data_IF_258176920017
#
_entry.id   IF_258176920017
#
_cell.length_a   1.000
_cell.length_b   1.000
_cell.length_c   1.000
_cell.angle_alpha   90.00
_cell.angle_beta   90.00
_cell.angle_gamma   90.00
#
_symmetry.space_group_name_H-M   'P 1'
#
loop_
_entity.id
_entity.type
_entity.pdbx_description
1 polymer ?
#
# COMPACT_ATOMS: atom_id res chain seq x y z
N UNK A 1 18.86 13.25 -19.65
CA UNK A 1 19.46 12.27 -20.79
C UNK A 1 20.19 12.53 -21.62
N UNK A 2 20.87 10.65 -22.59
CA UNK A 2 22.24 11.16 -22.90
C UNK A 2 22.19 11.25 -24.43
N UNK A 3 23.17 12.33 -24.54
CA UNK A 3 22.65 13.20 -26.07
C UNK A 3 23.22 12.16 -27.02
N UNK A 4 23.58 11.06 -26.95
CA UNK A 4 24.58 10.31 -27.64
C UNK A 4 23.92 9.06 -28.28
N UNK A 5 22.41 8.82 -27.34
CA UNK A 5 21.72 7.55 -27.45
C UNK A 5 20.45 7.95 -29.05
N UNK A 6 19.79 6.74 -29.26
CA UNK A 6 18.69 6.72 -30.54
C UNK A 6 17.78 7.36 -29.79
N UNK A 7 17.17 8.43 -30.49
CA UNK A 7 15.85 9.05 -28.99
C UNK A 7 14.90 7.62 -29.69
N UNK A 8 14.28 6.95 -30.28
CA UNK A 8 13.71 5.63 -30.58
C UNK A 8 13.98 5.10 -29.09
N UNK A 9 15.63 4.27 -29.00
CA UNK A 9 15.71 3.42 -28.11
C UNK A 9 15.64 4.49 -26.68
N UNK A 10 16.14 5.62 -26.35
CA UNK A 10 15.43 6.06 -25.22
C UNK A 10 14.70 6.17 -24.53
N UNK A 11 13.40 6.80 -26.00
CA UNK A 11 12.08 6.40 -25.36
C UNK A 11 11.53 5.39 -25.48
N UNK A 12 12.18 3.93 -25.87
CA UNK A 12 11.37 2.82 -25.38
C UNK A 12 11.68 2.31 -24.23
N UNK A 13 12.90 2.58 -23.71
CA UNK A 13 13.95 2.82 -22.09
C UNK A 13 13.26 3.32 -20.89
N UNK A 14 12.77 4.53 -21.72
CA UNK A 14 11.98 5.60 -20.94
C UNK A 14 10.50 4.74 -20.53
N UNK A 15 9.76 4.62 -21.44
CA UNK A 15 8.15 3.50 -21.51
C UNK A 15 8.71 2.80 -20.64
N UNK A 16 9.58 1.67 -20.91
CA UNK A 16 9.77 0.65 -19.87
C UNK A 16 9.89 1.07 -18.16
N UNK A 17 10.66 1.95 -18.05
CA UNK A 17 11.13 2.29 -16.70
C UNK A 17 9.62 3.03 -16.27
N UNK A 18 8.92 3.60 -16.86
CA UNK A 18 7.76 4.68 -16.31
C UNK A 18 6.48 3.20 -16.25
N UNK A 19 6.56 2.38 -17.01
CA UNK A 19 5.47 0.91 -16.66
C UNK A 19 5.87 0.34 -15.50
N UNK A 20 7.59 0.13 -15.13
CA UNK A 20 7.68 -0.54 -14.33
C UNK A 20 7.48 -0.23 -13.09
N UNK A 21 7.40 1.44 -13.03
CA UNK A 21 7.26 2.25 -11.96
C UNK A 21 6.46 2.30 -11.61
N UNK A 22 5.34 2.30 -12.34
CA UNK A 22 3.89 2.28 -12.17
C UNK A 22 3.05 1.04 -11.22
N UNK A 23 3.99 0.09 -12.32
CA UNK A 23 3.42 -1.48 -11.48
C UNK A 23 3.70 -1.54 -10.39
N UNK A 24 4.97 -1.28 -9.70
CA UNK A 24 5.73 -0.94 -7.96
C UNK A 24 4.85 -0.17 -7.58
N UNK A 25 4.48 0.89 -7.99
CA UNK A 25 3.79 2.18 -7.36
C UNK A 25 2.16 1.13 -7.38
N UNK A 26 1.53 0.58 -8.14
CA UNK A 26 0.13 -0.13 -7.86
C UNK A 26 0.06 -1.06 -7.09
N UNK A 27 1.16 -2.10 -7.23
CA UNK A 27 1.60 -3.00 -5.96
C UNK A 27 1.74 -2.98 -4.76
N UNK A 28 2.41 -1.80 -4.75
CA UNK A 28 2.96 -1.14 -3.21
C UNK A 28 1.40 -0.21 -2.55
N UNK A 29 0.70 0.47 -3.83
CA UNK A 29 -0.69 0.49 -2.84
C UNK A 29 -1.45 -0.39 -2.71
N UNK A 30 -1.69 -1.35 -3.23
CA UNK A 30 -2.89 -2.90 -3.30
C UNK A 30 -1.99 -3.24 -1.86
N UNK A 31 -0.70 -3.33 -1.80
CA UNK A 31 -0.40 -3.95 -0.65
C UNK A 31 -1.02 -2.85 0.60
N UNK A 32 -0.51 -2.01 0.38
CA UNK A 32 -0.30 -0.82 1.58
C UNK A 32 -2.38 -0.62 2.08
N UNK A 33 -2.93 -1.11 1.18
CA UNK A 33 -4.43 -0.80 1.49
C UNK A 33 -4.74 -1.80 2.13
N UNK A 34 -4.61 -3.25 1.81
CA UNK A 34 -4.69 -4.47 2.34
C UNK A 34 -3.74 -5.17 3.52
N UNK A 35 -2.62 -4.44 3.73
CA UNK A 35 -1.64 -4.57 5.06
C UNK A 35 -2.69 -3.27 6.34
N UNK A 36 -3.66 -2.47 5.91
CA UNK A 36 -3.62 -1.23 6.62
C UNK A 36 -5.14 -1.93 6.80
N UNK A 37 -5.99 -2.19 5.89
CA UNK A 37 -7.52 -2.75 6.74
C UNK A 37 -7.41 -3.79 7.26
N UNK A 38 -6.71 -4.84 6.47
CA UNK A 38 -6.30 -6.15 7.46
C UNK A 38 -5.92 -6.03 9.28
N UNK A 39 -4.90 -5.29 9.52
CA UNK A 39 -4.23 -5.22 10.47
C UNK A 39 -5.36 -4.25 11.45
N UNK A 40 -5.96 -3.05 11.12
CA UNK A 40 -6.66 -2.16 12.08
C UNK A 40 -8.07 -3.26 11.93
N UNK A 41 -8.50 -4.23 11.38
CA UNK A 41 -10.11 -4.96 11.26
C UNK A 41 -9.50 -6.33 12.44
N UNK A 42 -8.04 -6.50 12.50
CA UNK A 42 -7.74 -7.81 13.53
C UNK A 42 -7.57 -7.02 14.86
N UNK A 43 -7.10 -5.79 14.63
CA UNK A 43 -7.08 -4.48 16.34
C UNK A 43 -8.01 -4.79 16.57
N UNK A 44 -9.63 -4.70 15.83
CA UNK A 44 -10.94 -3.59 15.96
C UNK A 44 -11.29 -5.13 16.63
N UNK A 45 -11.19 -6.65 16.07
CA UNK A 45 -11.63 -7.88 16.49
C UNK A 45 -11.20 -8.15 17.97
N UNK A 46 -10.29 -7.58 18.41
CA UNK A 46 -9.21 -8.28 19.35
C UNK A 46 -9.77 -7.53 20.72
N UNK A 47 -10.41 -5.95 20.16
CA UNK A 47 -11.12 -5.02 21.23
C UNK A 47 -12.02 -5.67 21.03
N UNK A 48 -12.76 -5.85 20.16
CA UNK A 48 -14.54 -6.73 20.51
C UNK A 48 -14.22 -7.76 21.53
N UNK A 49 -13.14 -8.74 21.23
CA UNK A 49 -13.23 -9.78 22.04
C UNK A 49 -12.95 -9.87 23.72
N UNK A 50 -11.97 -8.79 23.99
CA UNK A 50 -11.25 -8.47 24.99
C UNK A 50 -12.54 -8.22 26.07
N UNK A 51 -14.01 -7.55 25.25
CA UNK A 51 -15.20 -6.80 25.93
C UNK A 51 -14.70 -5.95 26.54
N UNK A 52 -13.73 -4.80 26.15
CA UNK A 52 -13.01 -3.52 26.93
C UNK A 52 -12.45 -4.06 28.24
N UNK A 53 -11.56 -5.00 28.56
CA UNK A 53 -10.85 -5.37 29.52
C UNK A 53 -9.38 -4.32 28.61
N UNK A 54 -9.14 -3.83 27.34
CA UNK A 54 -8.10 -3.63 27.09
C UNK A 54 -7.95 -2.11 27.81
N UNK A 55 -7.08 -2.40 28.49
CA UNK A 55 -6.24 -0.85 29.21
C UNK A 55 -5.61 0.08 27.63
N UNK A 56 -5.70 1.86 28.05
CA UNK A 56 -5.96 2.33 26.95
C UNK A 56 -3.85 2.32 26.61
N UNK A 57 -3.10 1.94 27.45
CA UNK A 57 -2.01 1.79 27.04
C UNK A 57 -1.50 0.66 25.87
N UNK A 58 -1.95 -0.62 26.58
CA UNK A 58 -2.13 -1.78 25.31
C UNK A 58 -2.84 -1.68 24.17
N UNK A 59 -3.75 -0.57 24.09
CA UNK A 59 -4.45 -0.52 23.07
C UNK A 59 -3.48 0.83 21.95
N UNK A 60 -3.12 1.10 22.61
CA UNK A 60 -2.24 2.38 22.05
C UNK A 60 -0.68 1.74 21.37
N UNK A 61 -0.12 1.14 22.44
CA UNK A 61 1.15 0.24 21.83
C UNK A 61 0.46 -1.29 20.70
N UNK A 62 -0.61 -1.34 20.46
CA UNK A 62 -1.34 -2.17 19.73
C UNK A 62 -1.66 -1.63 18.53
N UNK A 63 -1.95 -0.57 18.57
CA UNK A 63 -2.15 0.92 17.21
C UNK A 63 -0.69 0.64 16.58
N UNK A 64 0.30 1.52 17.75
CA UNK A 64 1.31 1.84 17.31
C UNK A 64 2.13 0.83 16.35
N UNK A 65 2.29 -0.56 17.03
CA UNK A 65 2.76 -1.90 16.86
C UNK A 65 2.03 -2.18 14.71
N UNK A 66 0.80 -2.02 14.86
CA UNK A 66 0.24 -1.75 13.66
C UNK A 66 0.54 -1.06 12.45
N UNK A 67 1.10 0.35 12.95
CA UNK A 67 1.63 1.13 12.08
C UNK A 67 2.78 0.81 11.53
N UNK A 68 3.56 0.55 12.50
CA UNK A 68 5.05 -0.03 12.23
C UNK A 68 5.20 -1.27 11.48
N UNK A 69 3.73 -2.33 11.43
CA UNK A 69 3.53 -3.27 10.63
C UNK A 69 3.55 -2.90 9.30
N UNK A 70 2.52 -2.20 9.03
CA UNK A 70 1.62 -1.12 7.39
C UNK A 70 3.29 -0.56 7.00
N UNK A 71 3.67 0.35 7.69
CA UNK A 71 4.82 0.68 7.14
C UNK A 71 6.21 -0.24 6.45
N UNK A 72 6.43 -1.08 7.48
CA UNK A 72 7.46 -2.37 7.37
C UNK A 72 6.59 -2.92 5.85
N UNK A 73 5.52 -3.75 5.59
CA UNK A 73 5.09 -3.80 4.22
C UNK A 73 5.16 -2.93 3.29
N UNK A 74 4.81 -1.73 3.51
CA UNK A 74 5.22 -0.83 2.06
C UNK A 74 6.18 -0.14 2.15
N UNK A 75 7.08 -0.06 2.48
CA UNK A 75 8.46 -0.02 2.52
C UNK A 75 9.44 -1.35 1.94
N UNK A 76 9.10 -2.47 2.25
CA UNK A 76 9.34 -3.72 1.84
C UNK A 76 9.15 -4.23 -0.06
N UNK A 77 7.48 -3.80 0.01
CA UNK A 77 6.97 -3.92 -1.42
C UNK A 77 6.87 -2.99 -2.67
N UNK A 78 7.28 -1.55 -1.60
CA UNK A 78 6.93 -0.75 -2.70
C UNK A 78 8.46 0.08 -2.22
N UNK A 79 8.72 1.07 -1.11
CA UNK A 79 10.02 1.62 -1.59
C UNK A 79 11.47 1.48 -1.89
N UNK A 80 11.85 0.06 -1.10
CA UNK A 80 13.09 -0.60 -1.63
C UNK A 80 12.78 -0.87 -3.08
N UNK A 81 11.83 -1.15 -3.94
CA UNK A 81 11.98 -1.77 -5.19
C UNK A 81 12.28 -0.20 -6.17
N UNK A 82 11.53 0.86 -5.79
CA UNK A 82 11.59 1.78 -6.06
C UNK A 82 12.89 2.72 -6.23
N UNK A 83 13.43 2.28 -4.70
CA UNK A 83 15.35 3.10 -4.54
C UNK A 83 16.09 2.02 -5.21
N UNK A 84 15.64 0.90 -6.14
CA UNK A 84 16.55 0.21 -6.43
C UNK A 84 16.42 -0.03 -8.32
N UNK A 85 16.12 1.50 -8.27
CA UNK A 85 15.76 1.96 -10.15
C UNK A 85 16.83 1.40 -10.81
N UNK A 86 16.92 0.57 -11.77
CA UNK A 86 17.78 -0.39 -12.60
C UNK A 86 18.71 1.15 -13.61
N UNK A 87 19.83 0.96 -13.45
CA UNK A 87 20.18 1.68 -14.76
C UNK A 87 20.17 1.49 -16.01
N UNK A 88 20.13 2.54 -16.99
CA UNK A 88 19.96 2.20 -18.53
C UNK A 88 20.26 0.74 -19.26
N UNK A 89 21.60 0.59 -18.78
CA UNK A 89 22.26 -0.82 -19.09
C UNK A 89 21.22 -2.28 -18.27
N UNK A 90 21.14 -1.95 -16.85
CA UNK A 90 20.17 -2.96 -16.56
C UNK A 90 18.61 -2.95 -16.89
N UNK A 91 18.42 -1.83 -17.35
CA UNK A 91 17.20 -2.03 -18.42
C UNK A 91 17.38 -3.07 -19.91
N UNK A 92 18.38 -2.08 -20.45
CA UNK A 92 18.40 -2.76 -21.81
C UNK A 92 18.79 -4.46 -21.30
N UNK A 93 19.57 -5.14 -20.47
CA UNK A 93 19.38 -6.56 -20.50
C UNK A 93 18.72 -6.63 -19.68
N UNK A 94 17.67 -6.43 -19.00
CA UNK A 94 16.19 -6.97 -18.72
C UNK A 94 15.16 -7.44 -20.11
N UNK A 95 15.65 -6.37 -21.01
CA UNK A 95 14.56 -5.97 -22.06
C UNK A 95 15.40 -7.51 -23.00
N UNK A 96 16.53 -7.69 -23.34
CA UNK A 96 16.91 -8.63 -24.07
C UNK A 96 16.80 -10.15 -23.36
N UNK A 97 16.50 -9.94 -22.07
CA UNK A 97 16.40 -11.16 -21.45
C UNK A 97 14.67 -11.92 -21.45
N UNK A 98 14.11 -10.75 -22.11
CA UNK A 98 12.33 -11.02 -21.96
C UNK A 98 12.43 -11.04 -23.59
N UNK A 99 12.95 -10.97 -24.84
CA UNK A 99 13.38 -10.71 -26.05
C UNK A 99 14.55 -11.30 -26.57
N UNK A 100 14.16 -12.63 -27.32
CA UNK A 100 15.75 -13.23 -27.50
C UNK A 100 15.91 -13.11 -28.92
N UNK A 101 14.91 -12.11 -29.57
CA UNK A 101 15.67 -11.06 -31.22
C UNK A 101 15.98 -10.36 -31.30
N UNK A 102 16.38 -9.39 -29.79
CA UNK A 102 17.11 -8.50 -29.52
C UNK A 102 18.50 -8.56 -29.69
N UNK A 103 18.64 -10.01 -29.64
CA UNK A 103 20.67 -10.54 -29.29
C UNK A 103 21.84 -9.93 -28.83
N UNK A 104 21.75 -8.87 -27.67
CA UNK A 104 22.57 -7.91 -27.33
C UNK A 104 22.84 -7.10 -28.18
N UNK A 105 21.87 -6.50 -28.95
CA UNK A 105 22.06 -5.25 -29.85
C UNK A 105 21.66 -4.29 -28.97
N UNK A 106 20.73 -4.21 -27.99
CA UNK A 106 20.49 -2.94 -27.06
C UNK A 106 21.00 -2.92 -26.11
N UNK A 107 22.07 -3.64 -25.24
CA UNK A 107 23.10 -3.43 -24.54
C UNK A 107 24.38 -2.94 -25.54
N UNK A 108 24.61 -3.08 -26.50
CA UNK A 108 25.62 -2.74 -27.47
C UNK A 108 24.99 -1.61 -27.50
N UNK A 109 24.38 -0.78 -27.38
CA UNK A 109 23.86 -0.03 -28.51
C UNK A 109 23.83 1.33 -27.67
N UNK A 110 23.33 0.80 -26.24
CA UNK A 110 23.07 1.28 -25.00
C UNK A 110 24.90 2.06 -24.21
N UNK A 111 25.72 0.89 -24.53
CA UNK A 111 26.86 1.06 -24.04
C UNK A 111 27.57 1.73 -25.22
N UNK A 112 27.33 1.54 -26.34
CA UNK A 112 28.39 2.57 -27.05
C UNK A 112 27.93 4.34 -27.26
N UNK A 113 26.09 4.60 -26.82
CA UNK A 113 26.04 5.58 -26.49
C UNK A 113 26.96 6.27 -24.98
N UNK A 114 26.68 5.65 -24.25
CA UNK A 114 27.43 5.78 -22.96
C UNK A 114 29.10 6.00 -22.70
N UNK A 115 29.53 5.39 -23.72
CA UNK A 115 31.59 4.94 -23.90
C UNK A 115 31.60 6.86 -24.25
N UNK A 116 32.08 7.62 -23.51
CA UNK A 116 32.75 8.64 -23.67
C UNK A 116 34.42 8.73 -24.36
N UNK A 117 34.82 7.62 -24.23
CA UNK A 117 36.27 7.19 -24.95
C UNK A 117 35.95 6.88 -26.75
N UNK A 118 35.89 8.21 -27.45
CA UNK A 118 35.92 8.76 -28.67
C UNK A 118 37.76 8.29 -28.88
N UNK A 119 37.81 6.85 -29.59
CA UNK A 119 39.11 7.16 -30.28
C UNK A 119 39.57 5.69 -31.19
N UNK A 120 38.70 4.77 -31.20
CA UNK A 120 38.73 3.98 -32.20
C UNK A 120 37.62 3.29 -32.66
N UNK A 121 36.29 3.89 -32.40
CA UNK A 121 35.10 3.25 -33.04
C UNK A 121 34.62 4.40 -33.79
N UNK A 122 34.50 3.70 -35.11
CA UNK A 122 33.94 4.49 -36.48
C UNK A 122 32.77 5.32 -35.69
N UNK A 123 32.52 6.19 -36.17
CA UNK A 123 31.01 7.39 -36.18
C UNK A 123 29.85 6.52 -36.82
N UNK A 124 30.55 5.72 -38.05
CA UNK A 124 29.56 4.95 -38.89
C UNK A 124 29.63 3.97 -38.44
N UNK A 125 29.87 3.03 -37.87
CA UNK A 125 29.46 1.90 -37.04
C UNK A 125 28.71 1.96 -36.07
N UNK A 126 29.15 3.18 -35.10
CA UNK A 126 27.72 3.43 -33.84
C UNK A 126 26.79 3.78 -34.58
N UNK A 127 26.39 4.43 -35.63
CA UNK A 127 25.42 4.82 -36.03
C UNK A 127 24.43 3.53 -36.66
N UNK A 128 25.02 2.48 -37.82
CA UNK A 128 24.98 1.55 -37.82
C UNK A 128 24.23 0.53 -37.24
N UNK A 129 24.77 0.59 -35.62
CA UNK A 129 24.86 -0.31 -34.53
C UNK A 129 23.40 0.08 -33.71
N UNK A 130 23.61 1.47 -33.82
CA UNK A 130 22.26 1.88 -33.07
C UNK A 130 20.78 1.94 -33.62
N UNK A 131 21.35 1.88 -35.60
CA UNK A 131 20.20 2.21 -36.37
C UNK A 131 19.29 0.97 -36.39
N UNK A 132 20.38 -0.47 -36.31
CA UNK A 132 19.89 -1.79 -35.94
C UNK A 132 18.85 -2.21 -34.58
N UNK A 133 19.66 -1.81 -33.86
CA UNK A 133 18.84 -1.65 -32.42
C UNK A 133 17.81 -1.34 -32.48
N UNK A 134 17.82 -0.16 -32.92
CA UNK A 134 16.52 1.28 -32.96
C UNK A 134 15.24 0.08 -33.85
N UNK A 135 15.58 -0.22 -34.88
CA UNK A 135 14.89 -1.09 -35.51
C UNK A 135 14.19 -2.35 -35.02
N UNK A 136 14.94 -3.02 -34.48
CA UNK A 136 14.61 -4.09 -33.56
C UNK A 136 13.30 -3.56 -32.42
N UNK A 137 14.14 -2.97 -31.67
CA UNK A 137 13.41 -2.00 -30.55
C UNK A 137 12.09 -1.75 -30.55
N UNK A 138 11.83 -1.07 -32.48
CA UNK A 138 10.37 -0.60 -32.37
C UNK A 138 9.39 -1.66 -32.34
N UNK A 139 9.83 -2.97 -32.71
CA UNK A 139 8.77 -3.92 -32.76
C UNK A 139 8.42 -4.72 -31.63
N UNK A 140 9.14 -4.23 -30.53
CA UNK A 140 9.23 -4.67 -29.37
C UNK A 140 7.36 -4.03 -28.58
N UNK A 141 6.22 -5.09 -27.99
CA UNK A 141 5.81 -4.23 -27.29
C UNK A 141 5.70 -4.56 -25.58
N UNK A 142 5.77 -3.61 -25.19
CA UNK A 142 6.15 -3.67 -23.68
C UNK A 142 5.35 -3.86 -23.03
N UNK A 143 4.06 -3.90 -23.55
CA UNK A 143 2.67 -4.23 -22.62
C UNK A 143 2.66 -5.88 -22.61
N UNK A 144 3.75 -6.71 -23.55
CA UNK A 144 3.48 -8.39 -23.54
C UNK A 144 4.84 -8.87 -22.44
N UNK A 145 5.97 -7.77 -21.99
CA UNK A 145 7.10 -7.78 -21.43
C UNK A 145 6.48 -7.96 -20.01
N UNK A 146 6.16 -6.77 -19.55
CA UNK A 146 5.31 -6.33 -18.25
C UNK A 146 3.68 -6.90 -18.10
N UNK A 147 3.01 -7.93 -18.29
CA UNK A 147 1.74 -7.69 -18.50
C UNK A 147 0.87 -7.82 -16.44
N UNK A 148 -0.13 -6.96 -16.45
CA UNK A 148 -0.72 -6.26 -15.58
C UNK A 148 -1.20 -7.64 -14.89
N UNK A 149 -1.30 -8.46 -15.50
CA UNK A 149 -1.63 -10.14 -15.09
C UNK A 149 -0.78 -10.64 -13.93
N UNK A 150 0.37 -10.22 -13.11
CA UNK A 150 0.83 -10.73 -12.52
C UNK A 150 0.25 -9.54 -11.04
N UNK A 151 -0.61 -8.39 -11.62
CA UNK A 151 -1.04 -7.96 -10.34
C UNK A 151 -2.47 -8.10 -9.63
N UNK A 152 -3.08 -9.35 -10.72
CA UNK A 152 -4.39 -9.79 -10.36
C UNK A 152 -4.81 -10.26 -9.03
N UNK A 153 -3.72 -10.70 -8.29
CA UNK A 153 -3.98 -11.67 -6.92
C UNK A 153 -3.68 -10.57 -6.09
N UNK A 154 -3.10 -9.58 -6.50
CA UNK A 154 -3.18 -8.16 -5.42
C UNK A 154 -4.50 -7.09 -5.88
N UNK A 155 -4.56 -7.10 -6.55
CA UNK A 155 -5.97 -6.56 -6.86
C UNK A 155 -7.34 -7.29 -6.39
N UNK A 156 -7.48 -8.73 -6.47
CA UNK A 156 -8.40 -9.09 -6.13
C UNK A 156 -8.45 -9.44 -4.74
N UNK A 157 -7.17 -9.63 -4.46
CA UNK A 157 -7.17 -9.46 -2.56
C UNK A 157 -7.90 -8.14 -1.87
N UNK A 158 -7.26 -6.66 -2.52
CA UNK A 158 -7.66 -5.82 -2.06
C UNK A 158 -8.51 -5.24 -1.87
N UNK A 159 -9.63 -5.73 -2.92
CA UNK A 159 -11.22 -5.39 -3.81
C UNK A 159 -12.11 -6.46 -2.54
N UNK A 160 -11.72 -7.82 -1.99
CA UNK A 160 -12.33 -8.74 -1.12
C UNK A 160 -12.31 -7.89 -0.25
N UNK A 161 -10.77 -7.36 0.21
CA UNK A 161 -10.71 -6.74 2.27
C UNK A 161 -11.68 -5.67 1.70
N UNK A 162 -11.60 -4.55 1.04
CA UNK A 162 -12.39 -3.20 0.84
C UNK A 162 -14.19 -4.16 0.64
N UNK A 163 -14.87 -5.12 0.32
CA UNK A 163 -16.04 -5.37 -0.01
C UNK A 163 -16.17 -6.13 1.53
N UNK A 164 -15.45 -6.87 1.85
CA UNK A 164 -15.46 -7.52 3.32
C UNK A 164 -15.50 -6.58 4.24
N UNK A 165 -14.58 -5.41 4.52
CA UNK A 165 -15.02 -4.39 5.25
C UNK A 165 -16.30 -3.52 5.14
N UNK A 166 -16.65 -3.39 4.36
CA UNK A 166 -17.88 -3.01 3.81
C UNK A 166 -19.36 -3.49 3.94
N UNK A 167 -19.38 -4.62 3.47
CA UNK A 167 -20.13 -5.83 4.20
C UNK A 167 -20.31 -5.89 5.47
N UNK A 168 -19.29 -5.74 6.32
CA UNK A 168 -19.26 -5.91 7.52
C UNK A 168 -19.82 -4.51 8.34
N UNK A 169 -19.64 -3.38 8.07
CA UNK A 169 -20.36 -2.17 8.01
C UNK A 169 -21.81 -1.78 7.80
N UNK A 170 -22.25 -2.83 7.03
CA UNK A 170 -23.68 -2.76 6.86
C UNK A 170 -25.05 -3.53 7.85
N UNK A 171 -23.97 -4.55 8.32
CA UNK A 171 -24.58 -5.57 9.69
C UNK A 171 -25.48 -4.26 10.85
N UNK A 172 -26.74 -4.15 10.69
CA UNK A 172 -27.18 -3.30 11.89
C UNK A 172 -26.84 -3.33 12.97
N UNK A 173 -26.67 -4.65 13.98
CA UNK A 173 -26.02 -4.78 14.86
C UNK A 173 -24.58 -4.66 15.47
N UNK A 174 -24.00 -4.56 14.35
CA UNK A 174 -22.32 -4.71 14.44
C UNK A 174 -21.91 -3.88 13.86
N UNK A 175 -22.05 -3.44 12.92
CA UNK A 175 -21.55 -2.31 11.99
C UNK A 175 -21.36 -0.87 13.23
N UNK A 176 -22.55 -0.39 13.81
CA UNK A 176 -22.04 0.41 14.50
C UNK A 176 -21.13 0.48 15.53
N UNK A 177 -21.12 -0.44 16.06
CA UNK A 177 -20.05 -1.31 17.22
C UNK A 177 -18.32 -1.38 16.35
N UNK A 178 -18.28 -1.84 15.15
CA UNK A 178 -17.31 -2.07 14.30
C UNK A 178 -17.00 -0.85 13.83
N UNK A 179 -17.92 0.31 13.73
CA UNK A 179 -17.50 1.57 13.20
C UNK A 179 -16.41 2.34 14.55
N UNK A 180 -17.08 2.30 15.65
CA UNK A 180 -16.21 2.68 16.71
C UNK A 180 -14.98 2.12 17.05
N UNK A 181 -15.54 0.58 17.08
CA UNK A 181 -13.74 -0.23 17.10
C UNK A 181 -12.74 0.53 16.09
N UNK A 182 -12.91 0.31 14.82
CA UNK A 182 -11.82 1.26 13.72
C UNK A 182 -11.46 2.23 14.39
N UNK A 183 -12.49 3.42 14.55
CA UNK A 183 -12.18 4.81 15.18
C UNK A 183 -11.11 4.86 15.90
N UNK A 184 -11.12 3.59 17.40
CA UNK A 184 -10.86 3.79 18.40
C UNK A 184 -9.36 3.01 18.19
N UNK A 185 -8.99 2.11 17.09
CA UNK A 185 -7.80 1.29 16.23
C UNK A 185 -7.09 2.46 16.01
N UNK A 186 -7.56 3.07 14.81
CA UNK A 186 -6.82 4.19 13.85
C UNK A 186 -6.42 5.65 14.97
N UNK A 187 -7.31 5.73 15.60
CA UNK A 187 -6.90 7.20 16.80
C UNK A 187 -6.59 6.51 17.80
N UNK A 188 -5.80 5.72 18.81
CA UNK A 188 -5.52 5.41 19.99
C UNK A 188 -6.11 6.35 21.09
N UNK A 189 -5.77 7.67 20.82
CA UNK A 189 -5.34 8.67 22.05
C UNK A 189 -6.83 9.45 21.64
N UNK A 190 -8.24 8.98 20.69
CA UNK A 190 -9.42 9.41 20.94
C UNK A 190 -9.78 8.95 22.43
N UNK A 191 -10.76 9.52 23.36
CA UNK A 191 -11.33 9.17 24.28
C UNK A 191 -13.03 8.67 23.61
N UNK A 192 -13.06 7.68 23.02
CA UNK A 192 -14.05 7.04 22.34
C UNK A 192 -14.49 6.31 23.49
N UNK A 193 -15.73 5.99 23.99
CA UNK A 193 -16.81 4.93 24.55
C UNK A 193 -16.51 3.38 24.35
N UNK A 194 -16.44 2.47 25.51
CA UNK A 194 -15.92 1.16 25.58
C UNK A 194 -17.24 0.65 24.45
N UNK A 195 -16.79 -0.16 23.62
CA UNK A 195 -18.60 -0.72 22.91
C UNK A 195 -18.49 -1.81 23.96
N UNK A 196 -19.90 -1.70 24.40
CA UNK A 196 -20.18 -2.64 26.09
C UNK A 196 -21.58 -3.16 25.46
N UNK A 197 -21.74 -4.65 25.69
CA UNK A 197 -22.97 -5.45 25.25
C UNK A 197 -24.39 -4.76 26.22
N UNK A 198 -24.17 -4.08 26.67
CA UNK A 198 -25.15 -3.20 27.63
C UNK A 198 -25.30 -1.89 27.66
N UNK A 199 -26.79 -1.54 27.94
CA UNK A 199 -26.92 0.05 27.87
C UNK A 199 -27.56 0.54 28.85
N UNK A 200 -26.50 1.35 30.36
CA UNK A 200 -27.13 1.72 31.32
C UNK A 200 -27.59 3.34 31.09
N UNK A 201 -29.00 3.21 31.59
CA UNK A 201 -29.64 4.30 31.78
C UNK A 201 -29.78 4.90 33.07
N UNK A 202 -29.28 5.69 33.41
CA UNK A 202 -29.06 6.15 35.00
C UNK A 202 -30.88 6.97 34.92
N UNK A 203 -31.67 6.35 36.28
CA UNK A 203 -33.24 6.72 36.31
C UNK A 203 -33.41 7.55 37.29
N UNK A 204 -32.65 7.53 38.06
CA UNK A 204 -32.28 8.92 39.04
C UNK A 204 -31.17 9.11 39.69
N UNK A 205 -30.62 10.47 39.55
CA UNK A 205 -31.28 11.24 39.59
C UNK A 205 -31.25 11.92 38.22
N UNK A 206 -32.60 12.71 38.03
CA UNK A 206 -33.09 12.68 36.34
C UNK A 206 -32.08 13.74 36.07
N UNK A 207 -31.56 14.46 36.67
CA UNK A 207 -30.84 15.94 36.82
C UNK A 207 -29.10 15.47 36.14
N UNK A 208 -28.32 16.20 35.77
CA UNK A 208 -27.07 16.13 35.24
C UNK A 208 -26.55 16.49 36.79
N UNK A 209 -26.91 17.38 37.17
CA UNK A 209 -26.44 18.04 38.49
C UNK A 209 -27.51 18.52 39.69
N UNK A 210 -27.20 17.24 40.78
CA UNK A 210 -27.79 17.05 41.74
C UNK A 210 -27.23 17.63 42.72
N UNK A 211 -27.95 18.76 43.72
CA UNK A 211 -27.18 19.24 45.02
C UNK A 211 -27.95 18.43 46.39
N UNK A 212 -27.05 17.49 46.57
CA UNK A 212 -27.25 16.53 47.83
C UNK A 212 -26.70 18.15 49.30
N UNK A 213 -27.75 17.94 50.12
CA UNK A 213 -26.91 18.26 51.58
C UNK A 213 -26.00 17.24 52.09
N UNK A 214 -24.85 18.01 52.97
CA UNK A 214 -23.83 16.93 53.12
C UNK A 214 -23.78 16.01 53.83
N UNK A 215 -25.22 15.37 54.55
CA UNK A 215 -25.05 13.93 54.74
C UNK A 215 -26.26 13.83 54.74
N UNK A 216 -26.56 13.72 53.43
CA UNK A 216 -27.50 11.99 53.11
C UNK A 216 -26.62 11.74 51.93
N UNK A 217 -26.70 10.53 51.96
CA UNK A 217 -26.43 9.86 51.00
C UNK A 217 -27.08 9.31 49.31
N UNK A 218 -26.46 9.92 48.83
CA UNK A 218 -27.37 10.01 47.31
C UNK A 218 -27.46 8.88 46.56
N UNK A 219 -28.71 8.34 46.44
CA UNK A 219 -29.22 7.13 45.66
C UNK A 219 -29.14 7.09 44.63
N UNK A 220 -28.15 6.11 43.45
CA UNK A 220 -28.06 5.75 42.11
C UNK A 220 -29.27 4.95 41.48
N UNK A 221 -30.10 5.29 40.61
CA UNK A 221 -30.81 4.30 40.34
C UNK A 221 -30.27 3.85 38.75
N UNK A 222 -29.73 2.87 38.33
CA UNK A 222 -29.46 2.90 36.92
C UNK A 222 -30.44 1.74 36.45
N UNK A 223 -31.05 1.43 35.38
CA UNK A 223 -31.75 0.65 34.65
C UNK A 223 -30.18 -0.31 33.13
N UNK A 224 -29.69 -1.37 33.51
CA UNK A 224 -28.97 -1.87 32.86
C UNK A 224 -29.42 -3.01 31.43
N UNK A 225 -29.92 -2.77 30.29
CA UNK A 225 -30.71 -3.16 29.52
C UNK A 225 -29.37 -4.16 28.36
N UNK A 226 -29.24 -5.30 28.64
CA UNK A 226 -28.46 -5.76 27.47
C UNK A 226 -29.00 -5.73 26.00
N UNK A 227 -28.07 -5.49 25.28
CA UNK A 227 -28.06 -4.79 23.78
C UNK A 227 -28.23 -6.25 23.36
#
# INVERSE_FOLDING_TARGET
MNPKLDPTIARKLNDFRERRRNLILLRGFCSGVLSFLGTFVIIALIDYVSQARMNNEMRSGLSIAGYIFVAGVVWYTCLRLLLQLPSSKKLARLLEQSSPDLQEDLISAVELGQSNQGTQDSETFRKLVQQQASSKASKIDIKTILPIGRLKHWLSGTVAIILLTLALLQIPEFGGDLKLLLQRAIVPGANLPPVTNFEVRILAPDENVTRTPSNEPLRFVALVKAK
#
